data_IF_495527174087
#
_entry.id   IF_495527174087
#
_cell.length_a   1.000
_cell.length_b   1.000
_cell.length_c   1.000
_cell.angle_alpha   90.00
_cell.angle_beta   90.00
_cell.angle_gamma   90.00
#
_symmetry.space_group_name_H-M   'P 1'
#
loop_
_entity.id
_entity.type
_entity.pdbx_description
1 polymer ?
#
# COMPACT_ATOMS: atom_id res chain seq x y z
N UNK A 1 17.40 39.00 -49.86
CA UNK A 1 16.71 38.79 -51.24
C UNK A 1 17.24 37.02 -51.58
N UNK A 2 18.82 36.36 -50.89
CA UNK A 2 19.15 35.14 -51.17
C UNK A 2 18.73 34.10 -50.40
N UNK A 3 17.61 34.28 -49.28
CA UNK A 3 17.30 33.36 -48.23
C UNK A 3 16.36 32.48 -48.54
N UNK A 4 15.12 33.58 -49.23
CA UNK A 4 14.40 32.92 -50.18
C UNK A 4 13.85 32.19 -50.56
N UNK A 5 14.87 32.32 -51.97
CA UNK A 5 15.40 31.64 -53.10
C UNK A 5 16.04 30.29 -53.42
N UNK A 6 16.62 30.33 -52.02
CA UNK A 6 17.52 28.76 -51.83
C UNK A 6 16.74 27.94 -50.51
N UNK A 7 15.63 28.68 -49.87
CA UNK A 7 14.53 27.46 -48.88
C UNK A 7 13.71 27.22 -50.20
N UNK A 8 13.29 27.76 -51.36
CA UNK A 8 12.35 27.89 -51.96
C UNK A 8 12.73 26.38 -53.18
N UNK A 9 13.92 25.90 -53.84
CA UNK A 9 14.17 24.61 -54.23
C UNK A 9 14.36 23.73 -53.20
N UNK A 10 15.00 23.88 -52.13
CA UNK A 10 14.93 22.77 -51.18
C UNK A 10 13.62 21.93 -50.50
N UNK A 11 12.75 22.60 -50.54
CA UNK A 11 11.19 22.80 -50.33
C UNK A 11 10.36 21.94 -51.80
N UNK A 12 11.07 22.64 -52.57
CA UNK A 12 10.72 21.41 -53.93
C UNK A 12 11.42 20.17 -54.70
N UNK A 13 12.08 20.37 -53.83
CA UNK A 13 12.48 18.55 -53.85
C UNK A 13 12.41 17.73 -52.97
N UNK A 14 12.09 18.40 -51.68
CA UNK A 14 11.17 16.97 -50.73
C UNK A 14 9.94 17.08 -51.36
N UNK A 15 9.56 18.50 -51.85
CA UNK A 15 7.57 17.91 -52.39
C UNK A 15 7.74 17.06 -53.61
N UNK A 16 8.80 16.79 -53.97
CA UNK A 16 9.04 15.91 -55.37
C UNK A 16 9.01 14.49 -54.63
N UNK A 17 9.65 14.31 -53.41
CA UNK A 17 10.45 12.67 -53.10
C UNK A 17 9.41 12.42 -52.48
N UNK A 18 8.15 13.01 -51.92
CA UNK A 18 6.31 12.75 -50.81
C UNK A 18 5.85 13.16 -51.82
N UNK A 19 5.11 13.05 -52.05
CA UNK A 19 4.13 13.71 -53.22
C UNK A 19 3.05 13.80 -52.38
N UNK A 20 2.85 12.82 -50.83
CA UNK A 20 1.61 13.04 -49.81
C UNK A 20 2.02 14.15 -49.11
N UNK A 21 3.24 15.08 -48.68
CA UNK A 21 3.33 16.40 -49.00
C UNK A 21 3.03 17.35 -49.49
N UNK A 22 2.34 17.23 -50.52
CA UNK A 22 1.79 18.47 -51.52
C UNK A 22 0.04 18.20 -51.09
N UNK A 23 -0.51 17.33 -50.47
CA UNK A 23 -1.90 17.06 -50.22
C UNK A 23 -2.17 17.85 -49.00
N UNK A 24 -0.79 18.10 -48.49
CA UNK A 24 -1.18 19.02 -47.00
C UNK A 24 -0.97 20.56 -46.95
N UNK A 25 -2.46 21.00 -46.81
CA UNK A 25 -2.11 22.49 -47.27
C UNK A 25 -1.51 23.13 -46.00
N UNK A 26 -1.11 24.49 -45.90
CA UNK A 26 -0.13 25.30 -44.60
C UNK A 26 -1.48 24.78 -43.73
N UNK A 27 -2.75 25.12 -43.90
CA UNK A 27 -3.52 25.34 -42.80
C UNK A 27 -3.29 23.85 -41.56
N UNK A 28 -3.06 22.88 -42.05
CA UNK A 28 -3.03 21.42 -41.71
C UNK A 28 -2.01 21.17 -40.88
N UNK A 29 -0.86 21.78 -41.55
CA UNK A 29 0.87 21.19 -40.99
C UNK A 29 0.64 22.58 -39.54
N UNK A 30 -0.19 23.78 -39.65
CA UNK A 30 -0.03 24.16 -38.62
C UNK A 30 -0.91 23.71 -37.35
N UNK A 31 -1.99 23.13 -38.09
CA UNK A 31 -2.96 22.26 -36.87
C UNK A 31 -2.31 21.32 -36.56
N UNK A 32 -1.45 20.47 -37.21
CA UNK A 32 -0.63 19.22 -36.88
C UNK A 32 0.44 19.79 -35.93
N UNK A 33 0.97 20.60 -35.98
CA UNK A 33 2.48 21.63 -35.27
C UNK A 33 1.45 21.53 -34.23
N UNK A 34 0.44 22.41 -33.68
CA UNK A 34 0.08 22.79 -32.43
C UNK A 34 -0.58 21.80 -32.06
N UNK A 35 -0.97 20.49 -32.63
CA UNK A 35 -1.75 19.51 -32.12
C UNK A 35 -0.77 18.80 -31.13
N UNK A 36 0.66 18.80 -31.88
CA UNK A 36 1.68 17.74 -31.40
C UNK A 36 2.49 18.52 -30.49
N UNK A 37 2.53 20.11 -30.28
CA UNK A 37 3.03 21.11 -29.36
C UNK A 37 1.81 20.68 -27.90
N UNK A 38 0.49 20.47 -28.04
CA UNK A 38 -0.52 20.92 -27.56
C UNK A 38 -0.59 19.34 -26.72
N UNK A 39 -0.50 18.10 -27.37
CA UNK A 39 0.03 16.89 -26.65
C UNK A 39 1.29 17.16 -26.05
N UNK A 40 2.54 17.38 -26.21
CA UNK A 40 3.83 17.37 -25.80
C UNK A 40 3.68 18.37 -24.35
N UNK A 41 3.02 19.71 -24.50
CA UNK A 41 2.90 20.75 -23.53
C UNK A 41 2.14 19.57 -22.30
N UNK A 42 0.81 18.90 -22.72
CA UNK A 42 -0.24 18.09 -22.30
C UNK A 42 0.99 17.18 -21.29
N UNK A 43 1.58 16.26 -21.65
CA UNK A 43 2.21 14.99 -21.92
C UNK A 43 3.54 15.01 -20.94
N UNK A 44 3.91 16.30 -21.11
CA UNK A 44 5.40 16.07 -20.72
C UNK A 44 5.64 17.56 -19.58
N UNK A 45 5.38 18.57 -19.73
CA UNK A 45 5.03 19.59 -19.53
C UNK A 45 4.56 20.40 -18.39
N UNK A 46 3.02 20.01 -18.73
CA UNK A 46 2.13 20.19 -16.88
C UNK A 46 2.41 18.90 -15.58
N UNK A 47 2.72 17.80 -16.52
CA UNK A 47 3.07 17.18 -15.05
C UNK A 47 4.19 17.02 -14.11
N UNK A 48 5.34 17.52 -15.46
CA UNK A 48 6.51 18.14 -14.96
C UNK A 48 6.70 19.52 -14.03
N UNK A 49 6.05 20.26 -13.94
CA UNK A 49 5.45 21.76 -13.69
C UNK A 49 4.52 21.33 -12.54
N UNK A 50 4.17 20.43 -12.30
CA UNK A 50 3.30 20.20 -11.31
C UNK A 50 4.21 19.32 -10.40
N UNK A 51 4.91 18.59 -10.13
CA UNK A 51 5.91 17.71 -9.65
C UNK A 51 7.00 18.77 -9.24
N UNK A 52 7.60 19.65 -10.61
CA UNK A 52 8.74 21.18 -9.77
C UNK A 52 8.32 21.78 -8.71
N UNK A 53 6.80 22.03 -8.92
CA UNK A 53 6.34 23.05 -7.90
C UNK A 53 6.32 22.71 -6.17
N UNK A 54 6.25 21.59 -6.26
CA UNK A 54 6.37 20.48 -5.13
C UNK A 54 7.68 20.90 -4.54
N UNK A 55 8.85 20.72 -5.38
CA UNK A 55 10.22 21.00 -4.88
C UNK A 55 10.69 21.01 -3.30
N UNK A 56 11.09 20.52 -2.53
CA UNK A 56 11.42 20.64 -1.07
C UNK A 56 12.03 22.24 -0.59
N UNK A 57 13.10 22.40 -1.88
CA UNK A 57 13.56 23.52 -1.33
C UNK A 57 12.52 24.95 -1.54
N UNK A 58 11.75 25.06 -2.36
CA UNK A 58 10.40 26.29 -2.86
C UNK A 58 10.01 26.28 -1.14
N UNK A 59 9.73 25.23 -0.11
CA UNK A 59 8.93 25.28 1.13
C UNK A 59 9.83 25.34 2.32
N UNK A 60 10.61 24.21 2.42
CA UNK A 60 11.85 24.03 3.34
C UNK A 60 12.55 24.72 3.82
N UNK A 61 12.75 25.08 4.92
CA UNK A 61 13.69 26.05 5.63
C UNK A 61 14.43 25.27 6.64
N UNK A 62 15.25 24.64 6.69
CA UNK A 62 16.28 23.74 7.51
C UNK A 62 17.40 24.47 7.90
N UNK A 63 17.97 24.66 9.27
CA UNK A 63 19.47 25.09 10.16
C UNK A 63 20.17 24.44 8.41
N UNK A 64 21.26 25.21 8.93
CA UNK A 64 22.70 24.18 8.47
C UNK A 64 22.78 23.14 8.68
N UNK A 65 23.56 22.09 7.92
CA UNK A 65 23.31 20.84 8.42
C UNK A 65 22.26 19.32 9.05
N UNK A 66 21.44 20.59 8.63
CA UNK A 66 19.86 19.29 8.74
C UNK A 66 19.55 18.20 7.40
N UNK A 67 19.34 16.98 8.08
CA UNK A 67 18.97 16.54 6.69
C UNK A 67 17.67 15.66 6.95
N UNK A 68 17.03 16.44 6.31
CA UNK A 68 15.04 16.04 6.38
C UNK A 68 15.49 14.52 5.87
N UNK A 69 14.09 14.06 6.61
CA UNK A 69 13.29 12.69 5.46
C UNK A 69 12.41 13.12 4.80
N UNK A 70 13.00 13.02 3.18
CA UNK A 70 11.87 13.65 2.53
C UNK A 70 10.68 12.09 2.27
N UNK A 71 9.73 12.39 2.72
CA UNK A 71 8.55 10.91 2.01
C UNK A 71 7.41 11.98 1.09
N UNK A 72 6.47 10.75 0.31
CA UNK A 72 6.04 11.13 -0.88
C UNK A 72 4.93 10.18 -0.17
N UNK A 73 3.55 10.61 -0.30
CA UNK A 73 2.51 9.49 -0.37
C UNK A 73 1.74 9.45 -1.53
N UNK A 74 1.42 8.37 -1.94
CA UNK A 74 0.39 7.97 -3.09
C UNK A 74 -0.61 6.70 -3.56
N UNK A 75 -1.63 7.69 -3.77
CA UNK A 75 -3.20 6.91 -3.40
C UNK A 75 -3.98 6.74 -4.56
N UNK A 76 -4.93 5.54 -4.71
CA UNK A 76 -5.76 5.22 -5.57
C UNK A 76 -4.83 5.29 -7.10
N UNK A 77 -3.38 4.28 -7.04
CA UNK A 77 -2.97 4.58 -8.60
C UNK A 77 -3.71 3.44 -9.98
N UNK A 78 -4.86 2.79 -8.68
CA UNK A 78 -5.90 2.09 -9.36
C UNK A 78 -5.26 1.67 -10.75
N UNK A 79 -4.76 0.50 -10.91
CA UNK A 79 -4.20 0.32 -12.07
C UNK A 79 -5.06 -0.56 -13.35
N UNK A 80 -5.06 0.29 -14.63
CA UNK A 80 -6.79 0.35 -15.24
C UNK A 80 -6.25 -1.50 -15.53
N UNK A 81 -7.73 -2.02 -15.87
CA UNK A 81 -7.37 -3.29 -16.36
C UNK A 81 -8.90 -3.76 -17.13
N UNK A 82 -9.08 -4.72 -16.95
CA UNK A 82 -10.87 -5.37 -17.46
C UNK A 82 -11.41 -5.12 -17.10
N UNK A 83 -11.60 -5.30 -15.57
CA UNK A 83 -12.56 -4.50 -14.56
C UNK A 83 -12.72 -3.29 -14.62
N UNK A 84 -12.17 -2.17 -15.11
CA UNK A 84 -12.64 -0.82 -15.00
C UNK A 84 -13.47 -0.59 -16.40
N UNK A 85 -13.44 -0.91 -17.36
CA UNK A 85 -13.71 -1.14 -18.76
C UNK A 85 -14.60 -2.23 -19.02
N UNK A 86 -15.56 -2.47 -18.61
CA UNK A 86 -16.14 -3.88 -18.77
C UNK A 86 -17.04 -3.73 -20.22
N UNK A 87 -16.62 -5.02 -21.31
CA UNK A 87 -16.85 -5.41 -22.19
C UNK A 87 -15.75 -4.43 -23.76
N UNK A 88 -14.64 -3.63 -22.93
CA UNK A 88 -13.91 -2.96 -24.36
C UNK A 88 -13.17 -4.30 -24.57
N UNK A 89 -13.28 -4.19 -26.39
CA UNK A 89 -12.75 -4.94 -27.09
C UNK A 89 -11.24 -5.03 -27.27
N UNK A 90 -10.02 -5.79 -27.20
CA UNK A 90 -9.16 -6.05 -27.85
C UNK A 90 -9.31 -5.49 -29.67
N UNK A 91 -8.13 -4.36 -29.65
CA UNK A 91 -6.75 -4.28 -29.09
C UNK A 91 -6.93 -3.07 -28.15
N UNK A 92 -8.41 -2.11 -28.14
CA UNK A 92 -8.53 -1.22 -27.80
C UNK A 92 -8.39 -0.83 -25.97
N UNK A 93 -8.71 -2.25 -25.42
CA UNK A 93 -8.78 -2.50 -23.81
C UNK A 93 -7.11 -2.62 -23.63
N UNK A 94 -6.34 -3.09 -24.52
CA UNK A 94 -4.54 -3.39 -23.83
C UNK A 94 -4.12 -1.95 -24.05
N UNK A 95 -4.34 -1.04 -25.40
CA UNK A 95 -3.96 0.01 -25.89
C UNK A 95 -4.36 1.02 -24.68
N UNK A 96 -5.32 1.43 -23.80
CA UNK A 96 -6.42 2.43 -22.52
C UNK A 96 -5.06 1.63 -21.78
N UNK A 97 -5.18 0.15 -20.93
CA UNK A 97 -4.20 -0.22 -20.29
C UNK A 97 -2.59 0.35 -20.71
N UNK A 98 -1.74 -0.07 -21.44
CA UNK A 98 -0.67 0.44 -21.70
C UNK A 98 -0.27 2.23 -21.81
N UNK A 99 -1.83 3.06 -22.35
CA UNK A 99 -1.42 4.48 -22.68
C UNK A 99 -1.31 4.98 -20.53
N UNK A 100 -2.18 3.94 -19.77
CA UNK A 100 -2.44 4.34 -18.61
C UNK A 100 -1.04 4.34 -17.90
N UNK A 101 -0.49 2.79 -18.02
CA UNK A 101 0.91 2.48 -17.67
C UNK A 101 1.95 3.64 -18.08
N UNK A 102 1.70 3.84 -19.18
CA UNK A 102 2.98 4.99 -19.61
C UNK A 102 2.59 6.71 -18.53
N UNK A 103 1.35 6.49 -18.43
CA UNK A 103 1.51 7.96 -17.55
C UNK A 103 1.93 7.81 -16.53
N UNK A 104 1.20 6.84 -15.59
CA UNK A 104 1.53 6.34 -14.53
C UNK A 104 3.12 6.38 -14.34
N UNK A 105 3.57 5.54 -15.06
CA UNK A 105 5.51 5.36 -15.05
C UNK A 105 5.98 6.70 -14.88
N UNK A 106 5.42 7.53 -15.84
CA UNK A 106 5.58 9.01 -16.35
C UNK A 106 5.64 9.88 -15.18
N UNK A 107 4.66 9.69 -14.32
CA UNK A 107 4.82 10.58 -13.46
C UNK A 107 5.59 10.23 -12.21
N UNK A 108 5.17 8.95 -12.07
CA UNK A 108 6.16 8.13 -10.78
C UNK A 108 7.92 8.34 -11.14
N UNK A 109 8.26 8.90 -12.46
CA UNK A 109 9.32 8.71 -12.85
C UNK A 109 9.66 10.31 -12.32
N UNK A 110 9.20 11.05 -12.70
CA UNK A 110 9.10 12.77 -12.61
C UNK A 110 9.30 12.71 -10.98
N UNK A 111 8.41 12.14 -10.25
CA UNK A 111 8.39 12.46 -8.62
C UNK A 111 9.89 12.07 -8.02
N UNK A 112 10.31 10.76 -8.52
CA UNK A 112 11.79 10.15 -8.14
C UNK A 112 12.64 10.73 -9.00
N UNK A 113 12.66 11.37 -9.96
CA UNK A 113 13.62 11.99 -10.57
C UNK A 113 14.15 13.76 -10.26
N UNK A 114 13.11 14.35 -9.71
CA UNK A 114 12.88 15.99 -9.52
C UNK A 114 12.68 15.73 -7.92
N UNK A 115 12.34 15.26 -7.12
CA UNK A 115 11.90 15.41 -5.92
C UNK A 115 12.88 14.04 -4.76
N UNK A 116 13.42 12.58 -5.59
CA UNK A 116 14.02 12.04 -4.87
C UNK A 116 13.84 11.79 -3.75
N UNK A 117 12.54 11.74 -3.36
CA UNK A 117 12.37 11.06 -1.79
C UNK A 117 13.35 9.87 -1.52
N UNK A 118 13.26 9.94 0.12
CA UNK A 118 13.81 8.91 1.08
C UNK A 118 12.58 7.64 1.20
N UNK A 119 11.83 7.87 1.31
CA UNK A 119 10.74 6.73 1.61
C UNK A 119 9.20 7.94 0.48
N UNK A 120 8.06 6.38 -0.14
CA UNK A 120 7.38 6.26 -0.68
C UNK A 120 6.20 5.29 -0.37
N UNK A 121 5.05 5.38 -0.25
CA UNK A 121 4.44 5.16 0.64
C UNK A 121 2.91 4.67 0.12
N UNK A 122 2.27 4.10 -0.54
CA UNK A 122 0.99 3.87 -1.18
C UNK A 122 -0.13 3.78 0.09
N UNK A 123 -1.10 4.52 -0.46
CA UNK A 123 -2.54 4.27 0.60
C UNK A 123 -3.45 3.48 0.30
N UNK A 124 -3.27 2.29 -0.78
CA UNK A 124 -4.39 1.19 -1.05
C UNK A 124 -5.18 1.61 -2.39
N UNK A 125 -5.85 0.75 -2.27
CA UNK A 125 -6.01 0.93 -4.12
C UNK A 125 -5.30 0.46 -5.37
N UNK A 126 -4.50 -0.17 -4.97
CA UNK A 126 -3.14 -0.38 -6.02
C UNK A 126 -3.89 -0.84 -7.49
N UNK A 127 -4.68 -1.74 -7.43
CA UNK A 127 -5.06 -2.53 -8.21
C UNK A 127 -6.42 -2.27 -8.36
N UNK A 128 -7.42 -2.14 -9.38
CA UNK A 128 -8.79 -1.37 -9.75
C UNK A 128 -9.44 -3.20 -9.55
N UNK A 129 -9.34 -4.23 -10.06
CA UNK A 129 -9.85 -5.32 -9.95
C UNK A 129 -9.13 -5.96 -9.10
N UNK A 130 -8.55 -6.24 -8.16
CA UNK A 130 -7.77 -6.79 -7.26
C UNK A 130 -8.31 -7.42 -6.63
N UNK A 131 -9.41 -7.77 -6.38
CA UNK A 131 -10.44 -8.23 -5.57
C UNK A 131 -11.54 -9.28 -6.48
N UNK A 132 -11.38 -9.27 -7.88
CA UNK A 132 -12.48 -9.64 -8.58
C UNK A 132 -11.55 -10.99 -9.51
N UNK A 133 -10.14 -11.26 -9.75
CA UNK A 133 -9.79 -12.27 -10.13
C UNK A 133 -9.66 -13.46 -8.85
N UNK A 134 -9.97 -14.45 -9.15
CA UNK A 134 -9.75 -15.76 -8.43
C UNK A 134 -8.16 -16.05 -7.90
N UNK A 135 -8.56 -16.74 -6.82
CA UNK A 135 -7.05 -16.91 -6.11
C UNK A 135 -6.64 -18.30 -5.76
N UNK A 136 -5.77 -18.62 -5.83
CA UNK A 136 -5.72 -20.12 -5.49
C UNK A 136 -5.62 -19.95 -3.88
N UNK A 137 -6.26 -21.23 -3.22
CA UNK A 137 -6.57 -21.26 -1.54
C UNK A 137 -4.88 -21.22 -0.54
N UNK A 138 -4.77 -19.99 0.15
CA UNK A 138 -3.42 -19.86 1.10
C UNK A 138 -3.72 -21.02 2.07
N UNK A 139 -2.67 -22.01 2.20
CA UNK A 139 -2.63 -23.18 2.30
C UNK A 139 -2.94 -22.56 3.96
N UNK A 140 -3.95 -23.26 4.94
CA UNK A 140 -4.00 -22.89 5.98
C UNK A 140 -2.63 -23.42 7.10
N UNK A 141 -2.21 -23.01 7.83
CA UNK A 141 -1.18 -23.36 8.86
C UNK A 141 -1.62 -23.71 9.72
N UNK A 142 -0.71 -25.75 10.03
CA UNK A 142 -1.35 -26.77 11.18
C UNK A 142 -1.19 -25.54 12.43
N UNK A 143 -1.45 -26.21 13.68
CA UNK A 143 -1.24 -25.54 15.17
C UNK A 143 0.33 -25.27 14.94
N UNK A 144 0.77 -26.35 14.43
CA UNK A 144 2.52 -26.95 14.83
C UNK A 144 2.97 -25.90 14.12
N UNK A 145 2.70 -25.98 12.79
CA UNK A 145 3.11 -24.92 11.98
C UNK A 145 3.47 -23.34 12.74
N UNK A 146 2.09 -23.13 13.16
CA UNK A 146 1.71 -21.51 13.87
C UNK A 146 2.91 -21.17 14.83
N UNK A 147 2.80 -22.56 15.71
CA UNK A 147 3.36 -22.68 16.80
C UNK A 147 4.75 -22.34 16.94
N UNK A 148 5.63 -22.92 15.72
CA UNK A 148 6.79 -23.14 15.20
C UNK A 148 7.30 -21.86 14.70
N UNK A 149 6.50 -21.29 13.89
CA UNK A 149 6.71 -19.89 13.32
C UNK A 149 6.67 -19.15 14.63
N UNK A 150 5.61 -19.11 15.76
CA UNK A 150 6.09 -18.05 16.67
C UNK A 150 6.92 -18.12 17.57
N UNK A 151 7.89 -19.73 17.79
CA UNK A 151 8.73 -19.76 18.61
C UNK A 151 9.83 -19.72 17.62
N UNK A 152 9.96 -18.99 16.22
CA UNK A 152 11.03 -18.58 15.59
C UNK A 152 11.49 -16.95 15.92
N UNK A 153 10.40 -16.39 16.60
CA UNK A 153 10.08 -14.91 16.85
C UNK A 153 9.72 -14.16 15.83
N UNK A 154 9.35 -14.97 14.84
CA UNK A 154 7.97 -14.34 13.68
C UNK A 154 6.96 -14.49 14.58
N UNK A 155 6.44 -12.86 15.45
CA UNK A 155 5.58 -12.75 15.74
C UNK A 155 3.82 -12.47 15.08
N UNK A 156 3.01 -12.68 15.01
CA UNK A 156 2.02 -12.49 14.23
C UNK A 156 1.34 -11.24 15.29
N UNK A 157 0.93 -10.15 14.83
CA UNK A 157 0.44 -8.79 15.61
C UNK A 157 -0.52 -9.65 16.89
N UNK A 158 0.09 -9.38 18.13
CA UNK A 158 -0.80 -9.50 19.26
C UNK A 158 -0.92 -10.64 19.98
N UNK A 159 -0.49 -11.56 19.98
CA UNK A 159 -0.64 -13.01 20.85
C UNK A 159 0.10 -12.93 22.45
N UNK A 160 -0.14 -12.50 23.09
CA UNK A 160 0.31 -12.51 24.95
C UNK A 160 0.27 -14.42 24.79
N UNK A 161 1.39 -15.16 25.67
CA UNK A 161 1.63 -16.51 26.08
C UNK A 161 0.16 -17.14 26.61
N UNK A 162 -0.74 -17.83 26.46
CA UNK A 162 -1.53 -18.56 27.31
C UNK A 162 -0.81 -20.05 27.34
N UNK A 163 -0.52 -20.31 27.84
CA UNK A 163 -0.46 -21.23 28.27
C UNK A 163 -1.55 -22.05 29.33
N UNK A 164 -2.04 -23.02 28.76
CA UNK A 164 -3.09 -24.00 29.58
C UNK A 164 -3.09 -25.56 28.72
N UNK A 165 -2.62 -26.64 29.30
CA UNK A 165 -3.53 -27.85 29.26
C UNK A 165 -4.22 -28.16 29.31
N UNK A 166 -5.02 -28.68 28.63
CA UNK A 166 -5.91 -30.20 29.19
C UNK A 166 -6.27 -31.00 27.70
N UNK A 167 -5.64 -31.99 27.70
CA UNK A 167 -6.43 -33.04 26.41
C UNK A 167 -7.84 -33.95 27.12
N UNK A 168 -8.72 -34.01 26.19
CA UNK A 168 -9.91 -35.11 26.55
C UNK A 168 -9.95 -35.59 25.51
N UNK A 169 -10.03 -36.97 25.36
CA UNK A 169 -10.27 -37.93 24.39
C UNK A 169 -11.99 -38.47 24.24
N UNK A 170 -12.26 -38.42 23.16
CA UNK A 170 -13.42 -39.29 22.82
C UNK A 170 -14.73 -39.18 23.09
N UNK A 171 -15.78 -38.80 22.10
CA UNK A 171 -17.01 -39.45 21.83
C UNK A 171 -17.69 -39.95 20.78
N UNK A 172 -18.47 -40.90 19.85
CA UNK A 172 -18.96 -41.13 18.94
C UNK A 172 -20.00 -40.71 17.98
N UNK A 173 -20.11 -40.76 16.42
CA UNK A 173 -20.71 -40.27 15.47
C UNK A 173 -21.93 -40.91 16.07
N UNK A 174 -23.34 -40.33 15.14
CA UNK A 174 -24.64 -40.95 15.17
C UNK A 174 -24.69 -39.70 14.00
N UNK A 175 -25.43 -40.70 12.66
CA UNK A 175 -25.24 -40.27 11.59
C UNK A 175 -26.93 -39.99 11.62
N UNK A 176 -27.52 -38.60 10.81
CA UNK A 176 -28.54 -38.56 10.47
C UNK A 176 -28.69 -37.62 9.03
N UNK A 177 -29.16 -38.17 8.20
CA UNK A 177 -29.46 -37.64 6.52
C UNK A 177 -30.18 -36.48 6.66
N UNK A 178 -29.43 -35.18 6.35
CA UNK A 178 -30.50 -34.07 5.59
C UNK A 178 -29.65 -32.88 5.64
N UNK A 179 -29.49 -32.09 4.36
CA UNK A 179 -29.38 -31.17 3.81
C UNK A 179 -27.44 -31.02 3.57
N UNK A 180 -27.58 -30.32 2.78
CA UNK A 180 -25.55 -30.03 2.06
C UNK A 180 -25.28 -29.67 3.20
N UNK A 181 -24.08 -30.51 3.66
CA UNK A 181 -23.08 -30.30 4.92
C UNK A 181 -22.54 -29.14 5.17
N UNK A 182 -22.70 -28.50 5.65
CA UNK A 182 -21.50 -27.09 6.29
C UNK A 182 -20.34 -27.05 5.84
N UNK A 183 -19.53 -28.64 5.26
CA UNK A 183 -17.88 -28.67 5.11
C UNK A 183 -17.94 -27.50 3.19
N UNK A 184 -18.61 -27.24 3.24
CA UNK A 184 -18.40 -26.40 1.90
C UNK A 184 -18.15 -24.87 2.17
N UNK A 185 -18.22 -24.32 3.42
CA UNK A 185 -18.40 -22.98 3.59
C UNK A 185 -16.99 -23.14 4.39
N UNK A 186 -15.58 -23.55 3.13
CA UNK A 186 -14.74 -23.02 3.52
C UNK A 186 -14.35 -20.91 3.37
N UNK A 187 -14.24 -20.44 4.85
CA UNK A 187 -14.02 -19.04 4.76
C UNK A 187 -13.14 -18.36 3.81
N UNK A 188 -12.02 -19.42 3.50
CA UNK A 188 -11.01 -18.60 2.66
C UNK A 188 -11.52 -19.81 1.17
N UNK A 189 -12.38 -19.89 1.00
CA UNK A 189 -12.54 -20.09 -0.79
C UNK A 189 -13.03 -19.07 -1.27
N UNK A 190 -13.17 -18.22 -2.58
CA UNK A 190 -13.21 -17.36 -3.24
C UNK A 190 -14.28 -17.80 -3.62
N UNK A 191 -14.85 -16.44 -3.86
CA UNK A 191 -16.43 -16.24 -4.36
C UNK A 191 -16.17 -14.98 -5.50
N UNK A 192 -16.78 -15.82 -7.17
CA UNK A 192 -16.49 -14.36 -7.98
C UNK A 192 -17.43 -13.33 -7.65
N UNK A 193 -17.54 -12.11 -7.70
CA UNK A 193 -17.79 -11.08 -7.48
C UNK A 193 -19.05 -10.69 -8.64
N UNK A 194 -19.87 -9.61 -8.63
CA UNK A 194 -20.66 -9.09 -9.64
C UNK A 194 -21.37 -10.36 -10.53
N UNK A 195 -22.17 -11.11 -9.53
CA UNK A 195 -22.69 -12.26 -10.09
C UNK A 195 -21.94 -13.30 -10.91
N UNK A 196 -20.45 -13.38 -10.85
CA UNK A 196 -19.72 -14.45 -11.82
C UNK A 196 -19.14 -13.44 -12.89
N UNK A 197 -19.50 -12.71 -13.20
CA UNK A 197 -19.52 -11.69 -14.38
C UNK A 197 -17.65 -11.83 -15.01
N UNK A 198 -16.99 -12.30 -13.87
CA UNK A 198 -15.34 -11.98 -13.49
C UNK A 198 -15.16 -13.82 -13.70
N UNK A 199 -15.69 -15.00 -14.08
CA UNK A 199 -15.33 -15.77 -14.03
C UNK A 199 -14.49 -16.31 -14.60
N UNK A 200 -13.92 -16.31 -15.62
CA UNK A 200 -13.21 -16.02 -16.73
C UNK A 200 -11.85 -16.00 -16.56
N UNK A 201 -11.45 -15.30 -15.53
CA UNK A 201 -10.49 -14.58 -15.36
C UNK A 201 -10.03 -15.74 -13.70
N UNK A 202 -8.74 -15.20 -13.46
CA UNK A 202 -8.32 -15.85 -12.63
C UNK A 202 -6.92 -15.31 -12.31
N UNK A 203 -5.99 -16.40 -11.19
CA UNK A 203 -4.85 -16.03 -10.97
C UNK A 203 -4.00 -15.24 -11.78
N UNK A 204 -3.77 -16.25 -12.88
CA UNK A 204 -2.88 -15.28 -13.71
C UNK A 204 -2.86 -13.65 -14.09
N UNK A 205 -4.04 -13.58 -14.49
CA UNK A 205 -4.54 -11.58 -14.61
C UNK A 205 -4.08 -11.29 -13.49
N UNK A 206 -4.39 -11.35 -12.22
CA UNK A 206 -4.05 -10.86 -11.31
C UNK A 206 -2.20 -10.90 -10.98
N UNK A 207 -1.60 -11.87 -11.42
CA UNK A 207 -0.02 -12.27 -11.48
C UNK A 207 0.32 -11.13 -12.28
N UNK A 208 -0.56 -10.87 -13.89
CA UNK A 208 0.08 -9.94 -14.70
C UNK A 208 -0.05 -8.49 -14.28
N UNK A 209 -0.98 -8.06 -13.74
CA UNK A 209 -1.57 -6.50 -12.88
C UNK A 209 -0.43 -6.67 -12.17
N UNK A 210 0.00 -7.56 -11.38
CA UNK A 210 1.19 -6.86 -10.38
C UNK A 210 2.51 -7.04 -10.91
N UNK A 211 3.02 -7.57 -11.85
CA UNK A 211 3.63 -7.45 -12.50
C UNK A 211 3.93 -6.40 -13.51
N UNK A 212 3.08 -5.98 -13.35
CA UNK A 212 2.34 -4.67 -14.51
C UNK A 212 2.83 -3.17 -13.40
N UNK A 213 1.91 -3.43 -11.95
CA UNK A 213 2.43 -2.54 -11.18
C UNK A 213 4.19 -2.60 -10.57
N UNK A 214 4.63 -3.60 -10.58
CA UNK A 214 6.21 -3.62 -10.45
C UNK A 214 6.75 -2.73 -11.53
N UNK A 215 6.35 -3.42 -12.41
CA UNK A 215 7.42 -2.61 -13.89
C UNK A 215 6.96 -0.76 -13.39
N UNK A 216 5.90 -0.86 -12.82
CA UNK A 216 6.00 0.52 -13.14
C UNK A 216 6.41 1.66 -11.95
N UNK A 217 6.04 1.04 -10.40
CA UNK A 217 6.30 1.50 -9.43
C UNK A 217 7.86 0.93 -8.59
N UNK A 218 8.12 -0.54 -8.67
CA UNK A 218 9.30 -1.16 -8.23
C UNK A 218 10.54 -1.20 -8.98
N UNK A 219 10.64 -1.12 -10.44
CA UNK A 219 11.37 -0.95 -11.26
C UNK A 219 12.84 -0.31 -10.93
N UNK A 220 13.59 -0.74 -10.56
CA UNK A 220 14.91 -0.12 -9.83
C UNK A 220 15.42 1.59 -10.93
N UNK A 221 14.90 1.31 -12.05
CA UNK A 221 15.28 2.60 -13.27
C UNK A 221 14.34 3.41 -12.88
N UNK A 222 13.31 3.41 -12.51
CA UNK A 222 11.86 4.13 -12.17
C UNK A 222 12.41 4.79 -10.62
N UNK A 223 12.75 4.08 -9.69
CA UNK A 223 12.77 4.38 -8.55
C UNK A 223 14.44 5.26 -8.70
N UNK A 224 15.55 4.99 -8.93
CA UNK A 224 16.47 5.59 -9.01
C UNK A 224 17.02 6.04 -10.71
N UNK A 225 16.30 6.99 -11.29
CA UNK A 225 16.20 7.37 -12.80
C UNK A 225 17.59 8.43 -13.14
N UNK A 226 18.33 8.91 -12.25
CA UNK A 226 19.49 9.37 -12.56
C UNK A 226 20.92 9.18 -11.75
N UNK A 227 20.76 7.56 -11.76
CA UNK A 227 21.68 6.81 -11.20
C UNK A 227 22.34 6.17 -12.25
N UNK A 228 23.42 6.67 -12.73
CA UNK A 228 24.19 6.01 -13.49
C UNK A 228 25.14 4.20 -13.48
N UNK A 229 24.46 3.67 -11.71
CA UNK A 229 24.51 3.06 -11.24
C UNK A 229 23.94 2.07 -10.74
N UNK A 230 24.41 0.50 -11.24
CA UNK A 230 23.19 -0.82 -11.05
C UNK A 230 22.97 -0.29 -9.27
N UNK A 231 21.39 -0.51 -9.30
CA UNK A 231 20.49 -0.50 -8.37
C UNK A 231 20.83 -1.86 -7.98
N UNK A 232 20.92 -2.26 -6.77
CA UNK A 232 20.79 -3.49 -6.01
C UNK A 232 20.01 -3.39 -4.93
N UNK A 233 19.49 -4.67 -4.78
CA UNK A 233 18.47 -4.86 -3.98
C UNK A 233 18.98 -4.55 -2.50
N UNK A 234 18.66 -3.86 -1.73
CA UNK A 234 19.98 -3.25 -0.76
C UNK A 234 19.33 -4.42 0.22
N UNK A 235 18.87 -5.26 0.56
CA UNK A 235 18.06 -5.88 1.40
C UNK A 235 16.76 -6.82 0.95
N UNK A 236 16.26 -7.73 1.00
CA UNK A 236 15.38 -7.78 0.83
C UNK A 236 14.63 -8.49 2.87
N UNK A 237 14.14 -7.45 3.53
CA UNK A 237 14.02 -7.42 4.84
C UNK A 237 12.52 -8.46 4.89
N UNK A 238 12.69 -9.21 4.91
CA UNK A 238 12.16 -10.53 4.80
C UNK A 238 11.31 -9.86 6.72
N UNK A 239 10.21 -9.26 6.49
CA UNK A 239 9.35 -8.91 7.66
C UNK A 239 9.05 -9.96 8.80
N UNK A 240 8.67 -11.49 7.61
CA UNK A 240 8.27 -12.68 8.25
C UNK A 240 8.46 -13.80 7.09
N UNK A 241 9.34 -14.91 7.32
CA UNK A 241 9.46 -15.92 5.61
C UNK A 241 7.71 -16.42 5.50
N UNK A 242 7.15 -16.29 6.75
CA UNK A 242 5.89 -16.73 6.73
C UNK A 242 4.65 -16.37 7.34
N UNK A 243 3.43 -15.77 6.91
CA UNK A 243 2.62 -14.94 7.68
C UNK A 243 1.96 -16.40 8.59
N UNK A 244 1.96 -15.62 10.12
CA UNK A 244 1.16 -16.54 11.03
C UNK A 244 0.20 -16.99 10.87
N UNK A 245 -1.08 -15.92 10.53
CA UNK A 245 -1.97 -16.09 10.19
C UNK A 245 -2.72 -17.08 9.44
N UNK A 246 -2.16 -16.80 7.75
CA UNK A 246 -2.79 -17.85 6.71
C UNK A 246 -1.34 -18.56 5.84
N UNK A 247 -0.31 -18.32 6.19
CA UNK A 247 0.87 -19.32 5.77
C UNK A 247 1.12 -18.88 4.18
N UNK A 248 0.81 -17.24 3.95
CA UNK A 248 1.60 -16.88 2.73
C UNK A 248 2.86 -16.96 3.09
N UNK A 249 3.77 -17.71 2.20
CA UNK A 249 5.19 -17.79 2.11
C UNK A 249 5.63 -16.10 1.25
N UNK A 250 6.74 -15.57 2.28
CA UNK A 250 7.01 -14.23 1.45
C UNK A 250 6.45 -12.89 1.65
N UNK A 251 6.41 -12.88 3.11
CA UNK A 251 6.26 -11.20 2.73
C UNK A 251 7.49 -10.11 2.97
N UNK A 252 7.01 -9.99 1.88
CA UNK A 252 8.51 -8.94 0.98
C UNK A 252 8.26 -7.72 1.56
N UNK A 253 8.97 -7.18 2.01
CA UNK A 253 9.32 -5.73 2.19
C UNK A 253 10.13 -5.29 1.12
N UNK A 254 10.26 -5.13 -0.01
CA UNK A 254 11.68 -4.78 -0.44
C UNK A 254 12.31 -3.30 -0.58
N UNK A 255 13.27 -3.31 0.00
CA UNK A 255 14.36 -2.21 0.19
C UNK A 255 15.51 -2.23 -1.11
N UNK A 256 15.32 -0.89 -2.27
CA UNK A 256 16.11 -1.30 -2.94
C UNK A 256 16.68 0.32 -2.29
N UNK A 257 18.71 -0.21 -2.96
CA UNK A 257 19.60 0.79 -2.18
C UNK A 257 20.72 0.81 -3.98
N UNK A 258 21.50 2.12 -3.92
CA UNK A 258 22.07 2.25 -5.02
C UNK A 258 23.55 2.63 -4.42
N UNK A 259 24.83 1.67 -5.15
CA UNK A 259 25.77 1.83 -4.46
C UNK A 259 26.00 3.59 -4.50
N UNK A 260 26.48 4.00 -2.95
CA UNK A 260 26.17 5.12 -2.86
C UNK A 260 26.29 5.76 -1.48
N UNK A 261 25.22 4.86 -1.09
CA UNK A 261 24.55 5.11 0.63
C UNK A 261 22.99 5.64 0.53
N UNK A 262 22.79 6.15 -0.41
CA UNK A 262 21.20 6.56 -0.30
C UNK A 262 19.92 5.06 -0.62
N UNK A 263 19.25 4.59 0.47
CA UNK A 263 18.31 3.38 0.67
C UNK A 263 16.93 4.08 -0.06
N UNK A 264 15.83 3.49 -0.76
CA UNK A 264 14.76 4.30 -0.78
C UNK A 264 14.00 2.86 -0.03
N UNK A 265 12.61 3.83 0.49
CA UNK A 265 11.70 2.47 1.25
C UNK A 265 10.32 2.69 0.36
N UNK A 266 10.16 1.57 0.03
CA UNK A 266 8.92 1.50 -0.54
C UNK A 266 7.88 0.71 0.17
N UNK A 267 6.60 1.15 0.61
CA UNK A 267 5.53 0.69 1.30
C UNK A 267 4.38 0.74 0.08
N UNK A 268 4.27 -0.87 0.23
CA UNK A 268 2.79 -1.39 -0.68
C UNK A 268 1.47 -1.93 0.05
N UNK A 269 1.63 -2.13 1.38
CA UNK A 269 1.03 -3.12 2.01
C UNK A 269 -0.70 -2.50 2.46
N UNK A 270 -0.51 -1.07 2.74
CA UNK A 270 -1.89 -0.71 3.10
C UNK A 270 -3.00 -0.98 1.87
N UNK A 271 -3.76 -1.71 2.23
CA UNK A 271 -4.83 -2.39 1.30
C UNK A 271 -6.30 -1.35 1.23
N UNK A 272 -6.49 -0.76 0.10
CA UNK A 272 -8.12 -0.47 -0.26
C UNK A 272 -9.18 -1.37 -0.87
N UNK A 273 -10.58 -0.69 -0.69
CA UNK A 273 -11.40 -1.74 -1.20
C UNK A 273 -11.70 -2.31 -2.54
N UNK A 274 -10.72 -1.61 -3.50
CA UNK A 274 -10.54 -2.37 -4.90
C UNK A 274 -9.71 -3.59 -4.02
N UNK A 275 -8.30 -3.44 -3.85
CA UNK A 275 -7.84 -4.71 -3.11
C UNK A 275 -8.32 -5.77 -2.60
N UNK A 276 -9.08 -5.76 -1.81
CA UNK A 276 -9.73 -6.72 -1.11
C UNK A 276 -11.29 -6.67 -0.95
N UNK A 277 -12.17 -5.58 -1.26
CA UNK A 277 -13.59 -5.34 -0.91
C UNK A 277 -13.43 -4.69 0.43
N UNK A 278 -14.92 -4.25 0.74
CA UNK A 278 -15.32 -3.59 2.09
C UNK A 278 -16.12 -4.64 3.22
N UNK A 279 -15.24 -4.13 4.41
CA UNK A 279 -16.71 -4.89 5.35
C UNK A 279 -16.76 -6.08 5.09
N UNK A 280 -17.87 -7.04 4.77
CA UNK A 280 -18.53 -8.33 4.54
C UNK A 280 -18.11 -8.90 3.48
N UNK A 281 -18.00 -7.74 2.58
CA UNK A 281 -17.40 -7.67 0.84
C UNK A 281 -15.98 -8.56 0.71
N UNK A 282 -15.20 -8.73 2.57
CA UNK A 282 -13.78 -8.90 1.95
C UNK A 282 -13.59 -10.36 2.03
N UNK A 283 -13.12 -11.15 1.33
CA UNK A 283 -12.32 -11.99 1.19
C UNK A 283 -11.18 -12.78 1.68
N UNK A 284 -11.29 -13.56 2.68
CA UNK A 284 -10.14 -14.11 3.41
C UNK A 284 -8.95 -14.82 2.08
N UNK A 285 -9.58 -15.03 1.35
CA UNK A 285 -8.27 -15.46 -0.08
C UNK A 285 -7.73 -14.43 -0.46
N UNK A 286 -8.85 -13.52 -1.02
CA UNK A 286 -8.24 -12.16 -1.59
C UNK A 286 -7.21 -11.28 -0.49
N UNK A 287 -7.54 -11.37 0.70
CA UNK A 287 -6.89 -10.63 1.42
C UNK A 287 -5.55 -11.36 1.80
N UNK A 288 -5.41 -12.31 1.50
CA UNK A 288 -4.39 -13.81 1.62
C UNK A 288 -3.36 -13.34 0.89
N UNK A 289 -3.73 -13.07 -0.46
CA UNK A 289 -3.28 -13.32 -1.79
C UNK A 289 -3.13 -11.62 -1.34
N UNK A 290 -2.70 -10.85 -1.29
CA UNK A 290 -2.76 -9.14 -0.71
C UNK A 290 -1.49 -9.06 -0.02
N UNK A 291 -1.50 -9.64 1.23
CA UNK A 291 -0.64 -9.88 2.15
C UNK A 291 0.45 -10.77 1.33
N UNK A 292 0.19 -11.72 0.74
CA UNK A 292 1.59 -12.43 0.22
C UNK A 292 2.49 -11.53 -0.83
N UNK A 293 1.89 -10.85 -1.00
CA UNK A 293 2.49 -9.99 -2.82
C UNK A 293 3.03 -8.53 -2.58
N UNK A 294 1.60 -7.83 -1.34
CA UNK A 294 2.10 -6.55 -0.61
C UNK A 294 2.55 -6.10 0.54
N UNK A 295 2.14 -7.32 1.34
CA UNK A 295 2.83 -7.53 3.20
C UNK A 295 1.43 -6.59 3.80
N UNK A 296 1.96 -6.99 4.76
CA UNK A 296 0.68 -6.98 5.86
C UNK A 296 0.17 -6.02 5.63
N UNK A 297 -1.55 -5.60 6.08
CA UNK A 297 -2.20 -4.25 6.28
C UNK A 297 -2.11 -3.61 7.42
N UNK A 298 -1.92 -4.48 8.51
CA UNK A 298 -1.49 -3.86 9.93
C UNK A 298 -0.17 -3.64 10.46
N UNK A 299 0.37 -2.63 10.32
CA UNK A 299 1.83 -2.72 10.11
C UNK A 299 2.58 -1.41 11.18
N UNK A 300 3.57 -1.16 11.60
CA UNK A 300 4.20 -0.27 12.21
C UNK A 300 5.55 0.19 11.51
N UNK A 301 5.43 1.38 10.56
CA UNK A 301 7.07 1.65 9.85
C UNK A 301 7.44 3.09 11.14
N UNK A 302 8.74 3.06 11.10
CA UNK A 302 9.43 4.17 11.69
C UNK A 302 10.12 4.68 10.17
N UNK A 303 9.75 5.86 10.21
CA UNK A 303 10.34 6.79 9.09
C UNK A 303 10.68 8.13 9.48
N UNK A 304 12.07 8.62 8.94
CA UNK A 304 12.41 10.00 9.96
C UNK A 304 12.37 9.74 11.16
N UNK A 305 11.87 10.91 11.77
CA UNK A 305 11.31 11.17 13.04
C UNK A 305 9.88 10.95 13.35
N UNK A 306 8.91 10.34 12.68
CA UNK A 306 7.87 10.00 12.71
C UNK A 306 7.50 8.12 12.96
N UNK A 307 6.32 7.62 13.89
CA UNK A 307 6.01 5.96 13.74
C UNK A 307 4.98 6.49 12.56
N UNK A 308 4.64 5.89 12.01
CA UNK A 308 3.59 5.31 11.11
C UNK A 308 2.70 3.45 11.46
N UNK A 309 1.43 4.21 11.57
CA UNK A 309 0.16 2.57 11.71
C UNK A 309 -0.25 2.39 10.75
N UNK A 310 -0.21 1.89 10.05
CA UNK A 310 -1.05 1.37 8.63
C UNK A 310 -2.20 0.47 9.31
N UNK A 311 -3.46 0.94 8.95
CA UNK A 311 -4.49 -0.10 9.58
C UNK A 311 -5.38 -0.79 8.35
N UNK A 312 -5.74 -2.11 8.20
CA UNK A 312 -6.71 -2.70 7.43
C UNK A 312 -8.06 -2.48 7.43
N UNK A 313 -8.26 -0.96 7.34
CA UNK A 313 -9.76 -0.54 7.37
C UNK A 313 -10.90 -1.27 6.60
N UNK A 314 -10.93 -1.44 5.17
CA UNK A 314 -11.56 -2.47 4.46
C UNK A 314 -11.80 -3.69 5.92
N UNK A 315 -11.21 -4.41 6.16
CA UNK A 315 -11.20 -5.77 6.96
C UNK A 315 -12.23 -5.13 8.06
N UNK A 316 -11.42 -4.21 8.88
CA UNK A 316 -12.10 -3.36 10.05
C UNK A 316 -13.38 -3.25 10.08
N UNK A 317 -13.94 -2.51 8.97
CA UNK A 317 -15.41 -2.27 8.62
C UNK A 317 -16.20 -3.32 8.81
N UNK A 318 -15.82 -4.71 8.96
CA UNK A 318 -16.85 -5.63 8.64
C UNK A 318 -16.78 -5.90 10.28
N UNK A 319 -16.80 -4.97 11.11
CA UNK A 319 -17.01 -4.66 12.52
C UNK A 319 -18.61 -4.01 12.60
N UNK A 320 -18.51 -2.81 11.77
CA UNK A 320 -19.87 -1.30 11.99
C UNK A 320 -19.48 -0.85 10.74
N UNK A 321 -20.58 -1.07 9.67
CA UNK A 321 -20.43 -0.28 8.84
C UNK A 321 -22.13 -0.07 8.45
N UNK A 322 -22.54 0.91 7.79
CA UNK A 322 -23.60 1.38 7.10
C UNK A 322 -24.56 0.51 6.31
N UNK A 323 -25.75 -0.04 6.99
CA UNK A 323 -26.67 -0.61 6.24
C UNK A 323 -27.46 -0.09 5.51
N UNK A 324 -27.99 -0.87 4.31
CA UNK A 324 -28.73 -0.08 3.40
C UNK A 324 -30.39 0.17 3.92
N UNK A 325 -30.85 -0.01 5.03
CA UNK A 325 -31.75 0.23 5.87
C UNK A 325 -31.69 1.01 6.76
N UNK A 326 -30.48 2.03 7.35
CA UNK A 326 -30.20 2.39 8.06
C UNK A 326 -29.83 2.43 8.59
N UNK A 327 -28.69 3.09 9.75
CA UNK A 327 -28.07 2.37 11.05
C UNK A 327 -26.73 1.57 10.80
N UNK A 328 -25.77 1.66 11.73
CA UNK A 328 -24.89 0.79 11.59
C UNK A 328 -24.81 -0.97 11.68
N UNK A 329 -24.12 -1.91 11.50
CA UNK A 329 -24.07 -3.18 11.82
C UNK A 329 -24.55 -4.04 13.28
N UNK A 330 -25.34 -4.40 13.19
CA UNK A 330 -25.51 -4.88 14.71
C UNK A 330 -24.33 -6.50 15.21
N UNK A 331 -23.83 -6.20 16.48
CA UNK A 331 -23.11 -7.06 17.08
C UNK A 331 -23.25 -8.79 16.90
N UNK A 332 -24.54 -8.79 16.60
CA UNK A 332 -24.35 -10.15 15.83
C UNK A 332 -24.14 -10.25 14.38
N UNK A 333 -24.20 -9.72 13.71
CA UNK A 333 -23.17 -9.58 12.14
C UNK A 333 -21.88 -9.48 12.28
N UNK A 334 -21.60 -8.30 13.53
CA UNK A 334 -20.18 -8.00 13.79
C UNK A 334 -19.32 -9.67 14.44
N UNK A 335 -20.03 -10.20 15.36
CA UNK A 335 -19.76 -11.85 15.26
C UNK A 335 -19.49 -12.94 14.07
N UNK A 336 -20.57 -12.75 13.22
CA UNK A 336 -20.16 -13.61 12.67
C UNK A 336 -19.20 -13.24 11.29
N UNK A 337 -18.94 -12.24 11.46
CA UNK A 337 -17.56 -11.70 10.51
C UNK A 337 -16.48 -11.70 11.23
N UNK A 338 -16.10 -12.14 12.32
CA UNK A 338 -14.89 -11.75 13.39
C UNK A 338 -13.98 -12.37 12.61
N UNK A 339 -14.02 -13.27 11.84
CA UNK A 339 -12.73 -13.63 10.81
C UNK A 339 -12.04 -12.82 10.13
N UNK A 340 -13.04 -11.70 9.80
CA UNK A 340 -12.70 -10.42 8.69
C UNK A 340 -11.63 -9.64 9.36
N UNK A 341 -12.63 -8.74 10.71
CA UNK A 341 -12.32 -7.63 11.72
C UNK A 341 -11.36 -7.67 12.63
N UNK A 342 -11.21 -9.08 13.40
CA UNK A 342 -10.36 -9.36 14.39
C UNK A 342 -9.20 -8.91 14.46
N UNK A 343 -8.52 -9.73 13.38
CA UNK A 343 -6.91 -9.60 13.27
C UNK A 343 -6.34 -8.02 13.02
N UNK A 344 -6.89 -7.03 12.47
CA UNK A 344 -6.66 -5.60 12.98
C UNK A 344 -7.39 -4.53 14.54
N UNK A 345 -8.14 -5.57 14.43
CA UNK A 345 -8.78 -4.98 16.11
C UNK A 345 -8.25 -5.43 17.13
N UNK A 346 -7.37 -6.84 17.06
CA UNK A 346 -6.22 -7.16 18.01
C UNK A 346 -5.10 -6.84 17.88
N UNK A 347 -4.81 -6.12 16.85
CA UNK A 347 -3.25 -5.29 15.91
C UNK A 347 -3.55 -3.53 17.06
N UNK A 348 -4.63 -3.30 16.71
CA UNK A 348 -4.78 -1.90 18.05
C UNK A 348 -4.41 -2.10 19.03
N UNK A 349 -5.45 -3.59 19.79
CA UNK A 349 -5.28 -3.21 21.13
C UNK A 349 -3.55 -3.63 21.52
N UNK A 350 -2.75 -3.79 21.02
CA UNK A 350 -1.38 -4.46 21.23
C UNK A 350 -0.78 -3.31 20.48
N UNK A 351 -0.75 -2.83 20.07
CA UNK A 351 0.27 -1.69 18.50
C UNK A 351 1.30 -1.04 19.34
N UNK A 352 0.87 -0.52 20.94
CA UNK A 352 1.99 0.24 21.49
C UNK A 352 3.27 -0.45 21.97
N UNK A 353 3.05 -2.14 22.10
CA UNK A 353 4.51 -2.56 21.90
C UNK A 353 5.25 -2.88 21.18
N UNK A 354 4.58 -3.33 19.64
CA UNK A 354 5.35 -2.89 18.36
C UNK A 354 6.23 -1.53 18.26
N UNK A 355 4.96 -0.27 18.49
CA UNK A 355 5.36 0.54 18.20
C UNK A 355 6.78 1.14 18.79
N UNK A 356 6.86 0.71 20.20
CA UNK A 356 7.71 1.18 21.26
C UNK A 356 9.14 0.00 20.82
N UNK A 357 8.81 -0.43 20.26
CA UNK A 357 10.41 -1.85 19.88
C UNK A 357 10.76 -1.35 18.78
N UNK A 358 9.53 -1.41 17.36
CA UNK A 358 10.40 -0.30 16.20
C UNK A 358 10.83 1.07 16.54
N UNK A 359 10.44 1.59 17.45
CA UNK A 359 11.50 3.28 17.40
C UNK A 359 12.44 2.54 18.38
N UNK A 360 12.65 1.54 19.24
CA UNK A 360 14.03 1.71 19.58
C UNK A 360 14.65 1.19 18.54
N UNK A 361 14.76 0.13 17.65
CA UNK A 361 15.36 -0.55 16.74
C UNK A 361 15.71 0.29 15.97
N UNK A 362 15.27 1.47 15.37
CA UNK A 362 15.19 2.36 14.13
C UNK A 362 16.57 3.37 14.99
N UNK A 363 16.15 3.69 16.13
CA UNK A 363 16.82 4.89 17.09
C UNK A 363 18.86 4.15 16.87
N UNK A 364 18.50 2.58 17.18
CA UNK A 364 19.61 2.02 17.64
C UNK A 364 20.24 1.79 15.94
N UNK A 365 20.04 1.66 15.12
CA UNK A 365 20.61 1.61 13.53
C UNK A 365 20.76 3.22 13.14
N UNK A 366 20.14 4.48 13.56
CA UNK A 366 20.82 5.43 13.28
C UNK A 366 22.13 5.95 14.26
N UNK A 367 21.26 6.02 15.15
CA UNK A 367 22.92 5.95 16.51
C UNK A 367 23.62 4.87 17.09
N UNK A 368 24.57 4.20 16.05
CA UNK A 368 25.33 3.18 16.71
C UNK A 368 26.38 3.33 17.69
N UNK A 369 26.77 4.31 17.62
CA UNK A 369 27.94 4.98 18.29
C UNK A 369 27.05 5.31 20.25
N UNK A 370 25.96 5.65 20.14
CA UNK A 370 25.11 5.99 21.36
C UNK A 370 25.38 4.58 21.81
N UNK A 371 25.53 3.05 21.97
CA UNK A 371 25.86 2.04 22.36
C UNK A 371 26.49 3.05 23.47
N UNK A 372 26.58 2.85 25.10
CA UNK A 372 27.47 2.68 25.62
C UNK A 372 28.34 1.25 25.17
N UNK A 373 29.76 1.53 24.65
CA UNK A 373 30.72 0.81 24.78
C UNK A 373 30.44 -0.56 25.82
N UNK A 374 30.90 -1.66 25.19
CA UNK A 374 30.91 -2.60 25.99
C UNK A 374 32.15 -2.80 26.93
N UNK A 375 32.33 -1.24 27.52
CA UNK A 375 33.49 -0.53 28.67
C UNK A 375 32.45 0.40 28.98
N UNK A 376 31.18 0.27 29.28
CA UNK A 376 30.93 1.06 30.60
C UNK A 376 32.13 0.54 32.06
N UNK A 377 33.08 1.22 31.48
CA UNK A 377 34.09 0.83 33.02
C UNK A 377 32.90 0.74 34.65
N UNK A 378 32.27 0.33 35.02
CA UNK A 378 31.48 0.54 36.06
C UNK A 378 32.48 0.66 37.27
N UNK A 379 32.70 1.66 38.00
CA UNK A 379 33.25 1.82 39.17
C UNK A 379 32.57 1.14 40.48
N UNK A 380 33.17 -0.20 39.87
CA UNK A 380 32.89 -1.46 40.99
C UNK A 380 33.35 -0.97 42.29
N UNK A 381 32.22 -0.30 43.00
CA UNK A 381 32.24 -0.71 44.52
C UNK A 381 30.95 -1.75 44.44
N UNK A 382 32.16 -2.78 45.85
CA UNK A 382 31.50 -4.07 46.06
C UNK A 382 30.37 -3.84 46.81
N UNK A 383 29.03 -4.44 46.27
CA UNK A 383 27.92 -4.10 47.15
C UNK A 383 26.73 -4.45 46.29
N UNK A 384 26.05 -4.38 45.06
CA UNK A 384 24.75 -3.92 45.12
C UNK A 384 24.58 -4.48 43.35
N UNK A 385 24.48 -5.71 43.08
CA UNK A 385 24.18 -6.29 41.67
C UNK A 385 22.64 -6.11 41.63
N UNK A 386 21.99 -6.28 42.27
CA UNK A 386 20.24 -5.85 42.33
C UNK A 386 20.02 -4.87 41.93
N UNK A 387 20.37 -3.30 41.77
CA UNK A 387 20.32 -2.23 40.97
C UNK A 387 20.62 -2.06 39.75
N UNK A 388 21.32 -3.25 38.81
CA UNK A 388 21.67 -2.05 37.90
C UNK A 388 20.49 -3.15 36.58
N UNK A 389 20.30 -3.96 36.89
CA UNK A 389 18.91 -4.73 36.39
C UNK A 389 17.81 -3.35 36.61
N UNK A 390 17.65 -3.25 37.18
CA UNK A 390 16.50 -2.41 37.28
C UNK A 390 17.11 -0.74 36.95
N UNK A 391 18.14 -0.59 36.75
CA UNK A 391 18.51 0.89 35.60
C UNK A 391 18.55 0.54 34.25
N UNK A 392 18.58 -0.55 33.62
CA UNK A 392 18.82 -0.83 32.29
C UNK A 392 17.03 -1.17 32.17
N UNK A 393 16.34 -1.53 32.88
CA UNK A 393 14.38 -1.46 32.52
C UNK A 393 14.04 -0.14 33.10
N UNK A 394 14.91 1.15 33.20
CA UNK A 394 14.31 2.52 33.88
C UNK A 394 14.79 3.16 32.37
N UNK A 395 16.00 2.82 32.10
CA UNK A 395 16.38 3.47 30.95
C UNK A 395 15.33 3.08 29.14
N UNK A 396 14.99 1.90 29.65
CA UNK A 396 14.01 1.71 28.82
C UNK A 396 12.18 2.64 29.33
N UNK A 397 12.70 4.38 29.19
CA UNK A 397 12.07 5.14 28.40
C UNK A 397 11.81 5.06 27.12
N UNK A 398 10.77 4.52 27.12
CA UNK A 398 10.08 3.99 26.00
C UNK A 398 10.23 5.27 24.81
N UNK A 399 11.62 5.45 24.05
CA UNK A 399 11.01 6.63 23.21
C UNK A 399 9.86 6.47 22.01
N UNK A 400 9.02 7.10 22.61
CA UNK A 400 8.14 7.29 21.22
C UNK A 400 8.33 8.61 20.38
N UNK A 401 8.12 8.08 19.22
CA UNK A 401 7.94 9.48 18.47
C UNK A 401 6.95 9.65 17.91
N UNK A 402 6.18 10.65 17.84
CA UNK A 402 4.75 10.99 17.26
C UNK A 402 4.15 10.26 16.20
N UNK A 403 2.86 9.82 16.53
CA UNK A 403 2.18 8.26 15.54
C UNK A 403 1.12 9.36 14.42
N UNK A 404 1.27 8.77 13.35
CA UNK A 404 0.72 8.92 12.67
C UNK A 404 0.02 8.05 11.95
N UNK A 405 -1.51 7.67 11.98
CA UNK A 405 -2.44 7.08 11.01
C UNK A 405 -2.62 6.56 9.99
N UNK A 406 -2.36 5.72 9.45
CA UNK A 406 -2.82 5.38 8.02
C UNK A 406 -3.36 4.71 7.66
N UNK A 407 -5.01 5.11 6.78
CA UNK A 407 -6.01 4.51 6.52
C UNK A 407 -6.46 4.93 5.26
N UNK A 408 -6.95 3.54 4.55
CA UNK A 408 -7.01 4.23 3.21
C UNK A 408 -8.72 4.35 3.03
N UNK A 409 -9.71 3.98 4.10
CA UNK A 409 -10.72 4.71 4.34
C UNK A 409 -10.64 5.98 5.17
N UNK A 410 -11.78 6.95 5.17
CA UNK A 410 -11.48 8.24 5.74
C UNK A 410 -12.21 8.13 7.58
N UNK A 411 -11.73 8.55 8.35
CA UNK A 411 -11.93 8.24 9.82
C UNK A 411 -13.58 8.95 9.48
N UNK A 412 -14.57 8.98 10.52
CA UNK A 412 -16.07 9.61 10.78
C UNK A 412 -15.76 11.22 10.87
N UNK A 413 -16.27 11.95 10.26
CA UNK A 413 -16.29 12.88 10.80
C UNK A 413 -17.99 13.62 10.48
N UNK A 414 -18.05 14.82 10.85
CA UNK A 414 -20.18 15.14 10.90
C UNK A 414 -20.13 15.66 9.56
N UNK A 415 -21.23 15.44 8.91
CA UNK A 415 -21.28 14.97 7.34
C UNK A 415 -21.59 16.85 6.90
N UNK A 416 -21.79 18.09 7.69
CA UNK A 416 -21.40 19.18 6.93
C UNK A 416 -19.86 19.80 7.24
N UNK A 417 -19.27 18.99 7.87
CA UNK A 417 -17.68 19.74 8.03
C UNK A 417 -16.99 20.40 6.38
N UNK A 418 -16.78 21.23 6.28
CA UNK A 418 -15.95 21.48 5.18
C UNK A 418 -14.90 20.80 4.79
N UNK A 419 -14.54 20.68 3.68
CA UNK A 419 -13.19 20.33 3.04
C UNK A 419 -12.07 21.24 2.76
N UNK A 420 -12.66 22.76 2.46
CA UNK A 420 -11.70 23.27 2.45
C UNK A 420 -11.71 23.96 1.01
N UNK A 421 -11.31 25.14 0.59
CA UNK A 421 -10.84 25.35 -0.96
C UNK A 421 -10.80 24.88 -1.98
N UNK A 422 -9.56 24.13 -1.53
CA UNK A 422 -9.05 22.97 -2.71
C UNK A 422 -10.06 21.94 -2.84
N UNK A 423 -11.19 21.86 -2.56
CA UNK A 423 -12.10 20.88 -2.82
C UNK A 423 -12.53 20.84 -4.11
N UNK A 424 -12.44 20.25 -5.32
CA UNK A 424 -13.29 20.61 -6.90
C UNK A 424 -14.85 20.57 -6.65
N UNK A 425 -15.43 19.73 -6.03
CA UNK A 425 -16.94 19.02 -5.55
C UNK A 425 -17.64 19.43 -4.62
N UNK A 426 -18.68 20.24 -4.11
CA UNK A 426 -19.12 20.03 -2.75
C UNK A 426 -18.68 20.78 -1.56
N UNK A 427 -19.39 20.85 -0.70
CA UNK A 427 -18.42 21.23 0.74
C UNK A 427 -17.86 20.07 1.29
N UNK A 428 -18.64 19.22 1.87
CA UNK A 428 -18.14 18.06 2.57
C UNK A 428 -18.51 16.69 1.82
N UNK A 429 -18.12 15.79 2.76
CA UNK A 429 -18.18 14.48 2.20
C UNK A 429 -19.22 13.65 2.63
N UNK A 430 -20.08 13.47 2.08
CA UNK A 430 -21.45 12.53 2.15
C UNK A 430 -20.96 11.65 3.13
N UNK A 431 -21.37 11.27 4.07
CA UNK A 431 -21.63 10.14 4.96
C UNK A 431 -22.56 9.09 4.49
N UNK A 432 -22.28 8.28 3.50
CA UNK A 432 -23.10 7.09 3.21
C UNK A 432 -22.33 6.02 2.44
N UNK A 433 -22.54 4.63 2.03
CA UNK A 433 -22.17 3.93 1.83
C UNK A 433 -23.31 3.04 0.55
N UNK A 434 -22.30 1.91 -0.34
CA UNK A 434 -22.41 1.64 -1.36
C UNK A 434 -21.95 -0.04 -1.38
N UNK A 435 -22.16 -0.78 -2.63
CA UNK A 435 -21.70 -1.99 -3.13
C UNK A 435 -19.98 -1.75 -2.62
N UNK A 436 -19.52 -2.27 -1.85
CA UNK A 436 -18.41 -2.32 -1.43
C UNK A 436 -17.40 -1.19 -1.28
N UNK A 437 -18.13 -0.46 -1.09
CA UNK A 437 -17.68 0.92 -0.55
C UNK A 437 -18.20 1.60 0.70
N UNK A 438 -17.32 2.34 1.41
CA UNK A 438 -17.72 3.49 2.38
C UNK A 438 -17.17 5.26 2.23
N UNK A 439 -18.29 6.27 1.78
CA UNK A 439 -16.85 7.60 1.96
C UNK A 439 -16.28 7.86 3.93
N UNK A 440 -16.51 7.02 3.96
CA UNK A 440 -16.20 6.99 6.08
C UNK A 440 -16.61 5.98 6.47
N UNK A 441 -15.39 5.46 7.84
CA UNK A 441 -15.97 4.85 8.93
C UNK A 441 -16.84 5.18 9.25
N UNK A 442 -17.66 4.59 10.24
CA UNK A 442 -18.89 4.44 10.84
C UNK A 442 -17.87 4.60 12.22
N UNK A 443 -18.99 6.44 13.36
CA UNK A 443 -18.90 7.28 13.96
C UNK A 443 -18.31 6.29 15.16
N UNK A 444 -18.62 4.85 15.53
CA UNK A 444 -18.45 4.01 16.81
C UNK A 444 -16.70 3.41 16.37
N UNK A 445 -16.76 3.03 14.96
CA UNK A 445 -15.65 2.64 14.86
C UNK A 445 -14.37 3.38 14.78
N UNK A 446 -14.53 4.63 14.53
CA UNK A 446 -13.62 5.54 13.97
C UNK A 446 -13.24 6.40 15.96
N UNK A 447 -14.46 6.19 17.00
CA UNK A 447 -13.78 6.07 18.46
C UNK A 447 -12.91 5.17 18.86
N UNK A 448 -13.41 3.90 18.42
CA UNK A 448 -12.66 2.54 18.95
C UNK A 448 -10.89 2.97 18.70
N UNK A 449 -10.81 3.15 17.27
CA UNK A 449 -9.56 3.76 16.54
C UNK A 449 -8.66 4.59 16.95
N UNK A 450 -9.77 5.96 17.48
CA UNK A 450 -8.74 6.69 18.12
C UNK A 450 -8.24 6.19 19.31
N UNK A 451 -9.21 5.70 20.35
CA UNK A 451 -8.89 5.10 21.57
C UNK A 451 -7.92 4.16 21.95
N UNK A 452 -7.44 3.18 20.63
CA UNK A 452 -6.57 2.10 20.61
C UNK A 452 -5.16 2.41 20.36
N UNK A 453 -5.04 3.71 19.46
CA UNK A 453 -3.55 4.28 18.83
C UNK A 453 -3.35 5.46 19.64
#
# INVERSE_FOLDING_TARGET
>A
MHLQHVASHHLQAIARRYPILRQISPTAILLILFWVYAIHYGERSVSSNHVKSCNWSEWEHWPAGATPHHLVFIADPQLVDPHTYPGRPWPLSALTESYTDQYMARNFRLINEQLDPDSVVFLGDLLDGGREWSTSKARALTAHQRKHLTDLGIKAPGTKRSVETSLSFGQSRTASSSSLSERDKDSKAFVHGENGRWRKWGPAQWDDEYDRFGRIFLDPRQLYPKSDREAHVAGEVSTHPTSVENGASLVKTEQYAISGGKTRRVITSLPGNHDLGFGPGVQLAVRDRHETRFGEGNRVDVLGNHTFVSIDAPSLAAYSQFESGGGDSTEAQAEERKAIWQPTMSFMGTVQAPVAKSTSDYLDDLFPDRRPDGRTLLHRSDGESTKLSKLTAAVQGQAQLPVILLSHVPLYRDPDTDCGKLRERGKAISIRGGYQYQNALTRSLSTKIAQQI
#
